data_IF_243056992315
#
_entry.id   IF_243056992315
#
_cell.length_a   1.000
_cell.length_b   1.000
_cell.length_c   1.000
_cell.angle_alpha   90.00
_cell.angle_beta   90.00
_cell.angle_gamma   90.00
#
_symmetry.space_group_name_H-M   'P 1'
#
loop_
_entity.id
_entity.type
_entity.pdbx_description
1 polymer ?
#
# COMPACT_ATOMS: atom_id res chain seq x y z
N UNK A 1 23.10 -20.05 13.28
CA UNK A 1 21.68 -20.34 13.10
C UNK A 1 20.83 -19.21 13.21
N UNK A 2 20.24 -18.77 11.73
CA UNK A 2 19.39 -17.28 11.67
C UNK A 2 20.01 -15.96 11.86
N UNK A 3 20.02 -15.72 10.27
CA UNK A 3 20.09 -14.28 10.55
C UNK A 3 18.37 -14.18 9.57
N UNK A 4 18.00 -14.06 10.47
CA UNK A 4 16.39 -13.51 10.62
C UNK A 4 16.83 -11.56 9.79
N UNK A 5 17.36 -11.13 9.05
CA UNK A 5 17.35 -9.35 8.84
C UNK A 5 15.81 -8.99 9.48
N UNK A 6 16.07 -8.35 10.09
CA UNK A 6 14.69 -7.68 10.40
C UNK A 6 14.25 -7.03 9.46
N UNK A 7 12.82 -7.44 9.09
CA UNK A 7 12.75 -7.26 7.88
C UNK A 7 12.26 -5.63 8.16
N UNK A 8 12.42 -4.54 7.28
CA UNK A 8 12.25 -3.27 7.53
C UNK A 8 11.03 -2.80 8.02
N UNK A 9 10.62 -1.62 8.62
CA UNK A 9 9.63 -1.48 8.43
C UNK A 9 8.32 -0.69 7.40
N UNK A 10 9.21 -0.61 6.49
CA UNK A 10 8.99 -0.15 5.05
C UNK A 10 8.65 -1.42 4.37
N UNK A 11 9.31 -2.21 4.17
CA UNK A 11 8.98 -3.86 3.62
C UNK A 11 7.63 -4.17 4.37
N UNK A 12 7.59 -3.93 5.82
CA UNK A 12 6.29 -4.84 6.30
C UNK A 12 5.47 -3.68 6.26
N UNK A 13 5.32 -2.89 5.94
CA UNK A 13 4.23 -1.79 5.46
C UNK A 13 3.43 -1.95 4.23
N UNK A 14 4.79 -2.54 3.18
CA UNK A 14 4.36 -2.43 1.64
C UNK A 14 3.59 -3.81 1.57
N UNK A 15 3.47 -5.11 2.76
CA UNK A 15 3.46 -6.37 2.66
C UNK A 15 1.59 -6.29 2.91
N UNK A 16 1.38 -5.30 4.56
CA UNK A 16 0.67 -4.91 4.51
C UNK A 16 -0.95 -4.44 3.66
N UNK A 17 0.02 -3.31 3.29
CA UNK A 17 -1.26 -2.69 2.02
C UNK A 17 -1.46 -3.43 0.90
N UNK A 18 -0.10 -3.82 0.36
CA UNK A 18 -0.03 -5.19 -0.98
C UNK A 18 -1.26 -6.37 -0.47
N UNK A 19 -1.82 -6.60 0.28
CA UNK A 19 -2.39 -8.04 0.76
C UNK A 19 -3.58 -7.22 0.74
N UNK A 20 -3.92 -5.96 1.20
CA UNK A 20 -5.04 -5.68 1.36
C UNK A 20 -5.71 -4.65 0.21
N UNK A 21 -4.56 -4.38 -0.81
CA UNK A 21 -4.94 -3.98 -2.68
C UNK A 21 -5.16 -4.91 -3.86
N UNK A 22 -4.43 -6.06 -3.60
CA UNK A 22 -3.95 -7.18 -4.19
C UNK A 22 -2.90 -6.78 -4.80
N UNK A 23 -1.21 -6.01 -4.48
CA UNK A 23 -0.44 -5.96 -4.76
C UNK A 23 0.77 -6.70 -4.19
N UNK A 24 1.97 -6.49 -4.58
CA UNK A 24 2.95 -7.41 -3.80
C UNK A 24 4.09 -6.53 -3.13
N UNK A 25 4.46 -6.46 -2.02
CA UNK A 25 5.08 -5.63 -1.83
C UNK A 25 6.46 -4.64 -2.29
N UNK A 26 7.00 -5.25 -3.64
CA UNK A 26 7.59 -4.33 -4.38
C UNK A 26 6.89 -3.61 -5.81
N UNK A 27 5.81 -4.31 -6.21
CA UNK A 27 4.96 -3.15 -6.78
C UNK A 27 3.92 -2.00 -5.70
N UNK A 28 4.25 -2.65 -4.51
CA UNK A 28 3.54 -0.97 -3.74
C UNK A 28 4.68 -0.39 -3.59
N UNK A 29 5.74 -0.31 -3.45
CA UNK A 29 7.28 0.26 -3.32
C UNK A 29 7.50 1.45 -4.47
N UNK A 30 6.90 0.82 -5.90
CA UNK A 30 7.12 1.50 -7.24
C UNK A 30 6.06 2.05 -7.26
N UNK A 31 5.22 1.66 -7.19
CA UNK A 31 3.48 2.41 -7.75
C UNK A 31 3.15 3.13 -6.98
N UNK A 32 2.90 2.95 -5.29
CA UNK A 32 2.03 3.96 -4.42
C UNK A 32 3.25 5.19 -4.32
N UNK A 33 2.62 5.75 -4.95
CA UNK A 33 2.85 7.26 -3.99
C UNK A 33 2.75 8.36 -3.17
N UNK A 34 1.63 8.01 -2.45
CA UNK A 34 0.73 8.47 -0.88
C UNK A 34 0.15 7.51 -0.31
N UNK A 35 0.22 7.40 0.99
CA UNK A 35 -0.77 6.89 1.77
C UNK A 35 -1.63 7.95 2.88
N UNK A 36 -2.65 7.89 2.93
CA UNK A 36 -3.29 9.21 3.35
C UNK A 36 -4.22 8.52 4.73
N UNK A 37 -4.44 8.56 6.10
CA UNK A 37 -5.40 8.00 6.57
C UNK A 37 -6.42 9.38 6.89
N UNK A 38 -7.27 8.66 6.55
CA UNK A 38 -8.52 9.21 6.46
C UNK A 38 -9.04 9.57 8.26
N UNK A 39 -10.08 10.68 8.43
CA UNK A 39 -10.09 11.23 9.75
C UNK A 39 -11.39 10.69 10.91
N UNK A 40 -11.02 10.10 11.89
CA UNK A 40 -11.76 9.24 12.74
C UNK A 40 -11.44 7.16 12.68
N UNK A 41 -10.55 7.17 11.37
CA UNK A 41 -11.30 5.63 10.95
C UNK A 41 -9.87 5.10 10.54
N UNK A 42 -9.05 3.94 10.62
CA UNK A 42 -8.04 3.05 10.17
C UNK A 42 -8.29 2.60 8.40
N UNK A 43 -9.56 3.58 8.11
CA UNK A 43 -9.15 3.58 6.66
C UNK A 43 -8.33 4.57 5.85
N UNK A 44 -7.43 4.06 4.50
CA UNK A 44 -6.62 4.90 3.66
C UNK A 44 -7.20 5.06 2.49
N UNK A 45 -6.82 6.20 1.59
CA UNK A 45 -6.95 6.73 0.75
C UNK A 45 -5.39 6.73 0.05
N UNK A 46 -5.08 5.44 -1.01
CA UNK A 46 -3.95 4.81 -1.13
C UNK A 46 -3.95 5.62 -2.70
N UNK A 47 -2.75 6.59 -2.97
CA UNK A 47 -2.44 7.18 -4.49
C UNK A 47 -1.35 6.41 -4.90
N UNK A 48 -1.81 6.47 -6.59
CA UNK A 48 -0.71 5.72 -7.44
C UNK A 48 0.04 6.61 -8.11
N UNK A 49 0.91 6.34 -8.70
CA UNK A 49 1.70 6.94 -9.24
C UNK A 49 1.25 7.12 -11.11
N UNK A 50 1.19 7.99 -12.06
CA UNK A 50 0.54 8.25 -13.37
C UNK A 50 1.25 7.36 -14.27
N UNK A 51 2.17 6.99 -13.93
CA UNK A 51 2.95 6.12 -14.75
C UNK A 51 2.27 4.58 -14.48
N UNK A 52 1.66 4.55 -13.21
CA UNK A 52 1.14 2.84 -12.81
C UNK A 52 0.26 2.32 -14.59
N UNK A 53 0.88 1.03 -14.31
CA UNK A 53 0.72 0.79 -15.93
C UNK A 53 -0.48 -0.23 -15.76
N UNK A 54 -1.32 -0.94 -17.06
CA UNK A 54 -2.74 -0.87 -16.58
C UNK A 54 -2.84 -2.17 -16.29
N UNK A 55 -1.96 -3.47 -16.66
CA UNK A 55 -1.29 -4.46 -15.64
C UNK A 55 -1.18 -4.66 -14.30
N UNK A 56 -1.26 -3.40 -13.85
CA UNK A 56 -0.97 -3.64 -12.31
C UNK A 56 -2.11 -2.41 -11.87
N UNK A 57 -2.74 -1.77 -12.71
CA UNK A 57 -3.99 -1.36 -12.29
C UNK A 57 -5.16 -2.27 -12.05
N UNK A 58 -5.41 -3.39 -13.13
CA UNK A 58 -5.98 -4.41 -13.27
C UNK A 58 -5.94 -5.36 -12.00
N UNK A 59 -4.39 -5.12 -11.27
CA UNK A 59 -4.74 -6.32 -10.07
C UNK A 59 -5.26 -5.96 -9.00
N UNK A 60 -5.28 -4.22 -9.36
CA UNK A 60 -5.59 -3.25 -7.61
C UNK A 60 -7.33 -3.91 -7.76
N UNK A 61 -7.94 -4.12 -6.65
CA UNK A 61 -9.03 -4.26 -6.03
C UNK A 61 -10.13 -3.18 -6.13
N UNK A 62 -10.62 -2.55 -7.17
CA UNK A 62 -11.62 -1.45 -7.18
C UNK A 62 -10.53 -0.56 -7.73
N UNK A 63 -9.75 0.07 -8.14
CA UNK A 63 -8.82 0.88 -8.63
C UNK A 63 -9.34 1.06 -10.45
N UNK A 64 -9.95 0.48 -11.01
CA UNK A 64 -10.32 0.73 -12.30
C UNK A 64 -9.66 1.57 -13.40
N UNK A 65 -9.85 2.45 -13.17
CA UNK A 65 -9.25 3.27 -14.11
C UNK A 65 -8.66 5.07 -13.35
N UNK A 66 -9.04 4.50 -12.19
CA UNK A 66 -8.46 5.89 -11.14
C UNK A 66 -7.22 6.05 -10.61
N UNK A 67 -6.68 6.98 -10.39
CA UNK A 67 -5.31 7.05 -9.88
C UNK A 67 -5.46 6.93 -7.90
N UNK A 68 -6.10 6.92 -7.66
CA UNK A 68 -6.40 6.33 -5.79
C UNK A 68 -7.33 5.68 -5.57
N UNK A 69 -7.37 5.13 -4.73
CA UNK A 69 -8.53 3.74 -3.87
C UNK A 69 -8.76 4.30 -2.50
N UNK A 70 -9.99 4.62 -1.97
CA UNK A 70 -10.01 4.26 -0.91
C UNK A 70 -9.92 2.66 -0.33
N UNK A 71 -9.37 2.25 0.57
CA UNK A 71 -9.11 0.94 1.07
C UNK A 71 -10.35 1.01 2.51
N UNK A 72 -10.70 -0.24 2.84
CA UNK A 72 -11.29 -0.57 4.04
C UNK A 72 -10.01 0.08 5.28
N UNK A 73 -10.79 -0.53 6.46
CA UNK A 73 -9.95 -0.61 7.37
C UNK A 73 -8.71 -1.59 7.04
N UNK A 74 -7.49 -1.23 7.38
CA UNK A 74 -6.14 -1.56 7.45
C UNK A 74 -5.05 -1.47 8.68
N UNK A 75 -5.75 -2.65 9.77
CA UNK A 75 -4.20 -2.37 11.00
C UNK A 75 -2.70 -2.37 10.60
N UNK A 76 -2.04 -1.22 10.47
CA UNK A 76 -0.97 -1.24 10.26
C UNK A 76 -0.12 -1.83 11.42
N UNK A 77 -0.18 -2.40 12.63
CA UNK A 77 -0.12 -2.82 13.50
C UNK A 77 1.09 -1.85 14.41
N UNK A 78 0.53 -0.22 14.35
CA UNK A 78 1.30 0.22 15.13
C UNK A 78 2.79 1.20 13.91
N UNK A 79 2.93 0.32 13.14
CA UNK A 79 3.88 1.06 11.68
C UNK A 79 3.55 3.09 11.61
N UNK A 80 4.20 3.66 11.41
CA UNK A 80 4.67 4.93 10.69
C UNK A 80 4.11 4.42 9.48
N UNK A 81 2.93 5.60 8.83
CA UNK A 81 2.63 5.79 7.42
C UNK A 81 2.33 7.24 7.05
N UNK A 82 3.03 8.08 7.49
CA UNK A 82 2.78 9.54 7.03
C UNK A 82 3.83 10.03 5.88
N UNK A 83 4.16 9.11 5.42
CA UNK A 83 5.22 9.24 4.07
C UNK A 83 5.94 8.04 3.76
N UNK A 84 5.80 8.09 2.06
CA UNK A 84 6.86 7.12 1.66
C UNK A 84 8.12 7.66 1.49
#
# INVERSE_FOLDING_TARGET
>A
MSNQSAESPQVRRNRILGDAIGLSPDEVAEYVTSIQKKDGCDEYTIHFAIQTTDFIRRKINGLGDALFLDTGPIDFQGLQISKI
#
